data_IF_040925456095
#
_entry.id   IF_040925456095
#
_cell.length_a   1.000
_cell.length_b   1.000
_cell.length_c   1.000
_cell.angle_alpha   90.00
_cell.angle_beta   90.00
_cell.angle_gamma   90.00
#
_symmetry.space_group_name_H-M   'P 1'
#
loop_
_entity.id
_entity.type
_entity.pdbx_description
1 polymer ?
#
# COMPACT_ATOMS: atom_id res chain seq x y z
N UNK A 1 -8.88 8.45 -10.06
CA UNK A 1 -9.51 6.82 -9.90
C UNK A 1 -9.40 6.92 -8.29
N UNK A 2 -8.32 6.53 -7.56
CA UNK A 2 -7.84 6.57 -5.95
C UNK A 2 -9.01 7.15 -4.82
N UNK A 3 -8.93 8.61 -5.23
CA UNK A 3 -10.21 9.26 -4.64
C UNK A 3 -11.47 8.66 -4.36
N UNK A 4 -11.82 8.45 -5.52
CA UNK A 4 -13.62 7.57 -6.03
C UNK A 4 -13.58 6.14 -5.34
N UNK A 5 -12.32 5.34 -5.27
CA UNK A 5 -12.28 4.38 -4.67
C UNK A 5 -12.71 4.28 -3.46
N UNK A 6 -11.22 5.23 -2.75
CA UNK A 6 -11.67 5.49 -0.93
C UNK A 6 -12.70 6.41 -0.33
N UNK A 7 -13.63 6.59 -1.20
CA UNK A 7 -14.67 7.81 -1.06
C UNK A 7 -15.85 6.27 -0.96
N UNK A 8 -15.67 5.30 -1.68
CA UNK A 8 -16.78 4.30 -2.09
C UNK A 8 -16.33 3.32 -0.84
N UNK A 9 -15.39 3.02 -0.28
CA UNK A 9 -15.15 1.98 0.34
C UNK A 9 -15.55 2.99 2.10
N UNK A 10 -14.69 4.01 1.72
CA UNK A 10 -15.30 5.11 2.96
C UNK A 10 -16.82 4.82 3.42
N UNK A 11 -17.30 5.08 2.40
CA UNK A 11 -19.25 5.43 2.68
C UNK A 11 -19.03 3.94 3.05
N UNK A 12 -19.24 2.84 2.21
CA UNK A 12 -19.60 1.44 2.35
C UNK A 12 -19.10 1.44 4.03
N UNK A 13 -17.70 1.52 4.80
CA UNK A 13 -17.84 1.15 6.34
C UNK A 13 -19.11 1.93 7.07
N UNK A 14 -19.03 3.75 6.41
CA UNK A 14 -19.83 4.45 7.47
C UNK A 14 -21.35 3.91 7.38
N UNK A 15 -22.08 2.94 6.55
CA UNK A 15 -23.11 2.61 6.72
C UNK A 15 -23.46 1.51 6.66
N UNK A 16 -22.40 0.65 7.14
CA UNK A 16 -22.18 -0.84 7.49
C UNK A 16 -22.07 -0.67 9.10
N UNK A 17 -22.09 0.30 9.17
CA UNK A 17 -21.48 0.41 11.29
C UNK A 17 -21.68 -1.27 12.39
N UNK A 18 -23.24 -1.83 12.06
CA UNK A 18 -23.50 -2.77 12.73
C UNK A 18 -23.40 -3.87 12.52
N UNK A 19 -22.79 -4.24 11.52
CA UNK A 19 -22.34 -6.38 10.98
C UNK A 19 -21.55 -6.98 10.75
N UNK A 20 -20.67 -6.13 10.66
CA UNK A 20 -19.42 -7.34 9.80
C UNK A 20 -17.96 -6.89 10.44
N UNK A 21 -17.99 -7.12 11.75
CA UNK A 21 -16.75 -7.57 12.44
C UNK A 21 -15.58 -8.80 11.74
N UNK A 22 -16.09 -9.71 11.17
CA UNK A 22 -15.42 -10.47 9.85
C UNK A 22 -14.62 -9.96 8.49
N UNK A 23 -15.11 -8.82 8.10
CA UNK A 23 -14.95 -8.17 6.84
C UNK A 23 -13.62 -7.44 7.67
N UNK A 24 -13.53 -6.51 8.44
CA UNK A 24 -12.30 -6.28 9.52
C UNK A 24 -11.26 -6.76 10.08
N UNK A 25 -11.67 -8.27 10.11
CA UNK A 25 -10.38 -8.59 10.57
C UNK A 25 -9.90 -9.06 9.32
N UNK A 26 -9.85 -8.95 8.28
CA UNK A 26 -9.21 -9.01 6.92
C UNK A 26 -8.40 -8.00 6.41
N UNK A 27 -8.97 -6.55 6.58
CA UNK A 27 -8.20 -5.72 6.83
C UNK A 27 -6.86 -5.48 7.25
N UNK A 28 -6.21 -5.95 8.00
CA UNK A 28 -4.89 -5.89 8.60
C UNK A 28 -3.90 -6.66 7.31
N UNK A 29 -4.60 -7.20 6.59
CA UNK A 29 -3.56 -8.18 5.76
C UNK A 29 -3.68 -7.32 4.25
N UNK A 30 -4.49 -6.48 3.97
CA UNK A 30 -4.39 -5.94 2.23
C UNK A 30 -3.03 -5.68 1.94
N UNK A 31 -1.89 -5.73 2.82
CA UNK A 31 -0.65 -5.04 2.10
C UNK A 31 -0.28 -6.37 1.38
N UNK A 32 -0.71 -7.64 2.28
CA UNK A 32 -0.13 -8.93 1.71
C UNK A 32 -0.85 -9.28 -0.29
N UNK A 33 -2.63 -8.97 0.32
CA UNK A 33 -3.40 -9.23 -0.44
C UNK A 33 -2.84 -8.16 -1.70
N UNK A 34 -2.79 -7.15 -1.64
CA UNK A 34 -1.97 -6.06 -2.93
C UNK A 34 -1.46 -6.05 -2.84
N UNK A 35 -0.31 -6.42 -2.35
CA UNK A 35 0.90 -6.74 -3.02
C UNK A 35 1.39 -8.17 -3.83
N UNK A 36 0.55 -9.09 -3.47
CA UNK A 36 0.57 -9.72 -4.45
C UNK A 36 -0.35 -10.46 -5.33
N UNK A 37 -1.20 -9.48 -5.24
CA UNK A 37 -2.17 -9.05 -6.26
C UNK A 37 -1.20 -8.73 -7.29
N UNK A 38 -0.87 -7.26 -7.01
CA UNK A 38 -0.37 -6.48 -7.77
C UNK A 38 1.40 -7.25 -8.25
N UNK A 39 1.70 -7.99 -7.91
CA UNK A 39 2.55 -8.61 -8.48
C UNK A 39 2.87 -9.56 -9.12
N UNK A 40 1.70 -10.23 -9.13
CA UNK A 40 1.10 -11.44 -9.56
C UNK A 40 0.58 -10.59 -11.39
N UNK A 41 -0.20 -9.74 -10.84
CA UNK A 41 -0.43 -9.27 -12.34
C UNK A 41 0.41 -8.93 -13.53
N UNK A 42 1.47 -8.27 -12.49
CA UNK A 42 2.68 -7.68 -13.62
C UNK A 42 3.61 -8.66 -14.09
N UNK A 43 3.65 -9.14 -12.93
CA UNK A 43 4.63 -10.51 -13.45
C UNK A 43 4.01 -11.74 -14.78
N UNK A 44 2.86 -11.85 -14.76
CA UNK A 44 2.38 -12.77 -15.89
C UNK A 44 1.82 -11.56 -17.20
N UNK A 45 1.84 -10.43 -17.05
CA UNK A 45 1.31 -9.72 -17.79
C UNK A 45 1.52 -9.98 -19.19
N UNK A 46 0.53 -10.09 -20.11
CA UNK A 46 0.71 -10.32 -21.86
C UNK A 46 0.07 -9.85 -22.32
N UNK A 47 0.70 -9.13 -23.84
CA UNK A 47 -0.27 -8.46 -24.53
C UNK A 47 -1.06 -9.02 -25.70
N UNK A 48 -0.59 -10.62 -25.23
CA UNK A 48 -1.86 -11.55 -25.98
C UNK A 48 -3.08 -12.01 -25.28
N UNK A 49 -3.23 -11.55 -24.21
CA UNK A 49 -4.00 -12.02 -23.14
C UNK A 49 -5.25 -10.36 -23.06
N UNK A 50 -6.12 -10.57 -23.82
CA UNK A 50 -7.70 -9.69 -23.43
C UNK A 50 -8.09 -8.90 -22.04
N UNK A 51 -7.57 -10.27 -21.05
CA UNK A 51 -8.00 -10.15 -19.72
C UNK A 51 -7.42 -9.14 -19.43
N UNK A 52 -5.52 -9.21 -19.69
CA UNK A 52 -4.66 -8.35 -19.46
C UNK A 52 -4.64 -7.26 -19.44
N UNK A 53 -4.68 -6.87 -21.25
CA UNK A 53 -5.18 -5.76 -21.81
C UNK A 53 -6.20 -4.90 -21.13
N UNK A 54 -6.97 -5.19 -20.86
CA UNK A 54 -8.72 -4.75 -20.44
C UNK A 54 -8.07 -4.45 -18.50
N UNK A 55 -7.47 -4.76 -17.88
CA UNK A 55 -6.76 -4.50 -16.51
C UNK A 55 -6.42 -3.12 -16.97
N UNK A 56 -4.96 -3.51 -17.76
CA UNK A 56 -3.56 -2.63 -18.23
C UNK A 56 -4.74 -1.14 -18.67
N UNK A 57 -5.39 -1.26 -19.28
CA UNK A 57 -6.01 -0.13 -19.84
C UNK A 57 -6.59 0.75 -18.64
N UNK A 58 -7.58 -0.40 -17.65
CA UNK A 58 -7.97 0.46 -16.80
C UNK A 58 -7.34 1.10 -15.77
N UNK A 59 -5.91 0.55 -15.56
CA UNK A 59 -4.81 1.13 -14.75
C UNK A 59 -3.92 2.30 -15.83
N UNK A 60 -4.05 2.95 -16.21
CA UNK A 60 -3.51 3.49 -17.41
C UNK A 60 -2.21 3.36 -18.13
N UNK A 61 -1.85 1.87 -18.16
CA UNK A 61 -0.71 1.37 -18.81
C UNK A 61 0.46 0.76 -17.60
N UNK A 62 -0.13 0.71 -16.64
CA UNK A 62 0.96 0.65 -15.04
C UNK A 62 1.46 -1.11 -14.86
N UNK A 63 0.58 -1.85 -15.41
CA UNK A 63 1.33 -3.18 -15.61
C UNK A 63 2.08 -3.56 -16.50
N UNK A 64 2.07 -3.24 -17.96
CA UNK A 64 3.64 -3.14 -18.61
C UNK A 64 4.65 -2.38 -18.81
N UNK A 65 4.19 -1.25 -17.64
CA UNK A 65 5.80 -0.37 -17.28
C UNK A 65 6.26 -1.57 -16.32
N UNK A 66 5.46 -1.77 -15.24
CA UNK A 66 5.85 -2.88 -14.35
C UNK A 66 6.60 -3.94 -14.92
N UNK A 67 5.66 -4.52 -16.22
CA UNK A 67 6.23 -5.76 -16.63
C UNK A 67 7.65 -5.88 -17.47
N UNK A 68 7.68 -4.33 -18.22
CA UNK A 68 9.03 -3.75 -18.57
C UNK A 68 10.53 -3.71 -17.50
N UNK A 69 10.16 -3.17 -16.24
CA UNK A 69 10.55 -3.40 -15.29
C UNK A 69 11.19 -4.71 -15.10
N UNK A 70 10.70 -5.68 -15.15
CA UNK A 70 10.73 -7.40 -14.59
C UNK A 70 11.55 -8.12 -15.71
N UNK A 71 11.26 -7.22 -16.84
CA UNK A 71 12.25 -7.39 -18.34
C UNK A 71 13.75 -7.21 -18.40
N UNK A 72 14.04 -5.64 -17.80
CA UNK A 72 15.27 -4.45 -17.74
C UNK A 72 16.10 -5.49 -16.47
N UNK A 73 15.41 -6.01 -15.19
CA UNK A 73 16.20 -5.76 -13.95
C UNK A 73 15.81 -7.01 -13.59
N UNK A 74 17.30 -7.42 -12.87
CA UNK A 74 16.84 -8.82 -12.00
C UNK A 74 16.67 -8.83 -10.73
N UNK A 75 15.84 -9.46 -10.41
CA UNK A 75 15.58 -9.51 -8.77
C UNK A 75 16.94 -10.28 -7.92
N UNK A 76 17.03 -8.88 -6.64
CA UNK A 76 17.87 -9.49 -5.89
C UNK A 76 17.34 -9.58 -4.56
N UNK A 77 18.12 -10.47 -3.50
CA UNK A 77 17.68 -10.14 -2.20
C UNK A 77 17.84 -8.94 -1.52
N UNK A 78 18.72 -8.09 -1.60
CA UNK A 78 19.00 -6.89 -1.16
C UNK A 78 19.08 -6.04 -2.57
N UNK A 79 19.00 -4.90 -2.45
CA UNK A 79 18.25 -3.86 -3.96
C UNK A 79 19.59 -3.61 -4.11
N UNK A 80 19.79 -3.08 -5.75
CA UNK A 80 20.58 -2.59 -6.40
C UNK A 80 20.61 -1.64 -6.37
N UNK A 81 22.16 -1.16 -6.50
CA UNK A 81 22.29 0.64 -6.99
C UNK A 81 21.89 1.11 -8.61
N UNK A 82 21.97 0.12 -9.28
CA UNK A 82 21.62 0.77 -10.59
C UNK A 82 19.93 0.77 -11.06
N UNK A 83 19.17 0.69 -10.45
CA UNK A 83 17.74 0.84 -10.38
C UNK A 83 17.44 2.35 -10.71
N UNK A 84 17.01 3.20 -11.66
CA UNK A 84 16.53 4.56 -12.07
C UNK A 84 15.44 4.11 -12.81
N UNK A 85 14.41 4.83 -12.30
CA UNK A 85 12.77 4.86 -12.60
C UNK A 85 13.08 6.56 -13.27
N UNK A 86 12.88 6.75 -14.30
CA UNK A 86 12.79 7.85 -14.53
C UNK A 86 11.48 8.59 -15.39
N UNK A 87 10.76 9.15 -14.70
CA UNK A 87 9.09 10.13 -14.54
C UNK A 87 9.50 10.91 -15.76
N UNK A 88 8.06 11.32 -15.95
CA UNK A 88 7.59 12.18 -16.95
C UNK A 88 8.22 13.84 -16.41
N UNK A 89 8.42 14.17 -15.23
CA UNK A 89 8.65 14.88 -14.15
C UNK A 89 10.05 16.03 -14.75
N UNK A 90 10.95 15.58 -14.78
CA UNK A 90 12.43 15.51 -15.50
C UNK A 90 12.10 16.15 -16.97
N UNK A 91 12.95 17.37 -17.06
CA UNK A 91 12.93 18.43 -18.33
C UNK A 91 14.16 18.09 -19.02
N UNK A 92 14.02 16.40 -19.50
CA UNK A 92 15.82 15.84 -19.87
C UNK A 92 14.92 15.31 -21.74
N UNK A 93 15.19 16.43 -22.59
CA UNK A 93 15.05 16.05 -24.00
C UNK A 93 15.80 14.85 -24.49
N UNK A 94 16.57 14.27 -23.62
CA UNK A 94 17.34 13.16 -24.25
C UNK A 94 17.17 11.87 -23.68
N UNK A 95 16.15 11.85 -22.99
CA UNK A 95 15.87 10.36 -22.02
C UNK A 95 15.33 9.40 -22.92
N UNK A 96 16.18 8.25 -23.38
CA UNK A 96 16.29 6.78 -23.73
C UNK A 96 14.72 6.18 -22.52
N UNK A 97 13.63 6.40 -23.20
CA UNK A 97 12.32 5.82 -22.78
C UNK A 97 11.87 6.38 -21.34
N UNK A 98 10.38 6.88 -21.34
CA UNK A 98 9.69 6.62 -20.17
C UNK A 98 9.82 5.04 -19.20
N UNK A 99 10.51 4.92 -18.26
CA UNK A 99 10.65 3.81 -17.54
C UNK A 99 10.17 4.26 -16.19
N UNK A 100 8.90 4.82 -15.77
CA UNK A 100 8.60 4.94 -14.27
C UNK A 100 7.71 3.87 -13.94
N UNK A 101 8.14 2.90 -12.72
CA UNK A 101 6.98 2.09 -12.28
C UNK A 101 6.26 2.62 -11.37
N UNK A 102 5.11 3.06 -11.58
CA UNK A 102 3.72 3.72 -10.77
C UNK A 102 3.68 3.07 -9.21
N UNK A 103 3.81 1.49 -9.45
CA UNK A 103 3.55 0.45 -8.42
C UNK A 103 4.77 0.85 -7.23
N UNK A 104 4.18 1.23 -6.01
CA UNK A 104 4.96 0.94 -4.45
C UNK A 104 6.21 -0.33 -4.44
N UNK A 105 5.07 -1.22 -5.02
CA UNK A 105 5.54 -2.48 -4.62
C UNK A 105 6.40 -2.91 -5.35
N UNK A 106 6.14 -2.60 -6.76
CA UNK A 106 7.34 -3.26 -7.80
C UNK A 106 8.33 -2.35 -7.91
N UNK A 107 8.06 -1.02 -7.59
CA UNK A 107 9.30 -0.05 -7.20
C UNK A 107 10.11 -0.29 -6.76
N UNK A 108 9.55 -1.03 -4.75
CA UNK A 108 10.40 -1.08 -4.02
C UNK A 108 11.11 -2.50 -4.06
N UNK A 109 10.34 -3.74 -4.89
CA UNK A 109 11.24 -4.72 -5.29
C UNK A 109 12.53 -4.64 -5.55
N UNK A 110 12.44 -3.81 -6.97
CA UNK A 110 13.59 -3.42 -7.68
C UNK A 110 14.89 -2.80 -6.98
N UNK A 111 14.27 -1.71 -5.95
CA UNK A 111 14.96 -0.69 -5.49
C UNK A 111 15.75 -1.40 -4.45
N UNK A 112 14.65 -1.86 -3.47
CA UNK A 112 15.60 -2.24 -1.86
C UNK A 112 15.04 -3.94 -2.08
N UNK A 113 14.79 -4.85 -2.70
CA UNK A 113 15.09 -6.02 -3.06
C UNK A 113 13.88 -6.95 -2.72
N UNK A 114 14.42 -8.62 -2.10
CA UNK A 114 13.24 -8.94 -2.09
C UNK A 114 13.00 -8.54 -0.10
N UNK A 115 14.06 -8.77 0.21
CA UNK A 115 13.88 -8.95 1.70
C UNK A 115 13.76 -7.63 2.73
N UNK A 116 13.85 -6.69 2.05
CA UNK A 116 13.01 -5.20 2.54
C UNK A 116 12.05 -5.37 2.70
N UNK A 117 11.58 -5.33 1.13
CA UNK A 117 9.79 -5.71 0.89
C UNK A 117 9.61 -6.59 1.67
N UNK A 118 9.42 -7.65 2.04
CA UNK A 118 9.01 -8.70 2.87
C UNK A 118 9.19 -7.85 4.39
N UNK A 119 9.60 -7.52 4.81
CA UNK A 119 10.14 -7.16 6.53
C UNK A 119 8.45 -6.19 6.57
N UNK A 120 8.68 -5.12 5.52
CA UNK A 120 7.94 -4.32 5.25
C UNK A 120 6.62 -4.88 5.38
N UNK A 121 6.23 -5.72 4.57
CA UNK A 121 5.04 -6.06 4.87
C UNK A 121 4.61 -7.01 5.91
N UNK A 122 5.38 -7.82 6.58
CA UNK A 122 5.35 -8.36 7.82
C UNK A 122 4.71 -7.04 9.16
N UNK A 123 5.88 -5.97 9.11
CA UNK A 123 5.76 -4.87 9.93
C UNK A 123 4.41 -4.10 10.01
N UNK A 124 3.80 -3.86 8.52
CA UNK A 124 2.84 -3.03 8.03
C UNK A 124 2.00 -4.09 8.84
N UNK A 125 1.50 -5.54 8.35
CA UNK A 125 0.82 -6.69 9.05
C UNK A 125 0.52 -6.20 10.47
N UNK A 126 1.54 -6.59 11.41
CA UNK A 126 1.65 -6.96 12.90
C UNK A 126 1.04 -5.96 13.35
N UNK A 127 1.80 -4.31 12.66
CA UNK A 127 0.87 -2.67 13.19
C UNK A 127 -0.59 -2.69 13.06
N UNK A 128 -1.18 -3.02 11.96
CA UNK A 128 -1.75 -3.14 11.60
C UNK A 128 -3.06 -4.19 12.23
N UNK A 129 -2.43 -5.20 12.45
CA UNK A 129 -3.58 -6.27 13.62
C UNK A 129 -3.03 -6.11 14.87
N UNK A 130 -2.27 -4.55 15.38
CA UNK A 130 -2.57 -4.46 16.69
C UNK A 130 -3.60 -3.69 16.76
N UNK A 131 -3.38 -2.81 15.91
CA UNK A 131 -4.43 -1.34 15.86
C UNK A 131 -5.53 -1.72 15.71
N UNK A 132 -6.13 -3.17 14.92
CA UNK A 132 -7.40 -3.86 15.00
C UNK A 132 -7.72 -4.31 16.41
N UNK A 133 -6.50 -5.05 16.96
CA UNK A 133 -6.98 -5.70 18.48
C UNK A 133 -7.21 -4.29 19.46
N UNK A 134 -6.89 -3.66 19.28
CA UNK A 134 -7.33 -2.03 19.87
C UNK A 134 -8.28 -1.19 19.68
N UNK A 135 -8.99 -1.80 18.52
CA UNK A 135 -10.67 -1.18 18.54
C UNK A 135 -10.65 0.02 17.63
N UNK A 136 -9.20 0.12 16.99
CA UNK A 136 -9.14 1.22 15.69
C UNK A 136 -9.00 1.13 14.72
N UNK A 137 -10.61 0.53 14.25
CA UNK A 137 -11.19 -0.30 13.10
C UNK A 137 -11.01 1.50 11.77
N UNK A 138 -11.23 2.31 12.25
CA UNK A 138 -10.98 3.76 11.34
C UNK A 138 -9.47 3.60 10.75
N UNK A 139 -8.72 3.69 11.66
CA UNK A 139 -7.15 3.64 11.35
C UNK A 139 -6.69 2.50 10.50
N UNK A 140 -7.25 1.21 10.91
CA UNK A 140 -6.94 -0.48 10.17
C UNK A 140 -8.09 0.27 8.25
N UNK A 141 -8.67 0.95 8.37
CA UNK A 141 -9.65 1.19 7.45
C UNK A 141 -8.82 2.07 6.28
N UNK A 142 -8.10 3.02 7.10
CA UNK A 142 -6.92 4.26 6.63
C UNK A 142 -5.91 3.47 5.69
N UNK A 143 -5.09 2.38 6.62
CA UNK A 143 -4.35 1.67 6.41
C UNK A 143 -4.30 0.93 5.07
N UNK A 144 -5.20 0.06 5.43
CA UNK A 144 -6.03 -0.67 4.10
C UNK A 144 -6.19 0.52 3.13
N UNK A 145 -6.82 1.35 2.91
CA UNK A 145 -7.05 2.28 1.66
C UNK A 145 -5.29 2.34 1.28
N UNK A 146 -4.94 2.93 1.58
CA UNK A 146 -3.60 3.21 1.51
C UNK A 146 -2.34 1.93 0.74
N UNK A 147 -2.81 0.66 1.68
CA UNK A 147 -2.37 -0.19 0.73
C UNK A 147 -2.65 -1.10 -0.68
N UNK A 148 -3.98 -0.53 -0.78
CA UNK A 148 -4.95 -0.34 -2.23
C UNK A 148 -4.06 0.72 -3.18
N UNK A 149 -4.04 1.78 -2.93
CA UNK A 149 -3.20 3.14 -3.22
C UNK A 149 -1.86 2.68 -3.87
N UNK A 150 -0.92 1.95 -3.22
CA UNK A 150 0.68 1.98 -2.90
C UNK A 150 0.54 0.52 -4.55
N UNK A 151 -0.42 0.44 -4.78
CA UNK A 151 -0.49 -1.15 -6.51
C UNK A 151 -0.57 -0.02 -7.50
N UNK A 152 -0.76 1.56 -7.48
CA UNK A 152 -1.14 2.06 -8.46
C UNK A 152 -0.55 3.35 -8.44
N UNK A 153 0.20 3.82 -6.94
CA UNK A 153 1.08 5.29 -6.82
C UNK A 153 2.30 4.81 -6.04
N UNK A 154 3.43 5.55 -6.59
CA UNK A 154 4.60 4.97 -5.83
C UNK A 154 4.99 6.15 -4.35
N UNK A 155 3.68 5.98 -3.08
CA UNK A 155 4.01 6.79 -2.48
C UNK A 155 3.97 6.00 -1.38
N UNK A 156 4.20 5.14 -1.25
CA UNK A 156 4.37 4.33 0.14
C UNK A 156 5.61 4.61 1.26
N UNK A 157 6.45 4.98 1.05
CA UNK A 157 7.67 5.50 1.32
C UNK A 157 8.14 6.89 1.93
N UNK A 158 7.26 8.08 0.62
CA UNK A 158 6.94 9.49 0.46
C UNK A 158 6.33 9.95 1.94
N UNK A 159 7.09 10.38 3.06
CA UNK A 159 6.23 10.89 4.14
C UNK A 159 5.60 11.70 4.55
N UNK A 160 5.59 13.16 3.08
CA UNK A 160 4.48 13.76 2.71
C UNK A 160 3.51 13.60 1.90
N UNK A 161 3.61 12.06 1.63
CA UNK A 161 2.14 11.69 0.72
C UNK A 161 1.76 10.41 2.18
N UNK A 162 2.31 9.57 3.07
CA UNK A 162 2.32 8.83 3.89
C UNK A 162 2.16 8.91 5.23
N UNK A 163 1.69 10.54 5.68
CA UNK A 163 2.02 10.37 7.29
C UNK A 163 1.39 9.38 8.20
N UNK A 164 0.39 8.48 7.42
CA UNK A 164 -0.14 7.37 8.47
C UNK A 164 0.88 6.57 8.40
N UNK A 165 1.93 6.40 7.95
CA UNK A 165 2.56 5.20 8.28
C UNK A 165 3.27 5.45 9.63
N UNK A 166 3.30 6.45 9.77
CA UNK A 166 3.90 6.92 11.36
C UNK A 166 2.63 6.52 12.01
N UNK A 167 1.40 6.81 12.10
CA UNK A 167 0.94 6.02 12.85
C UNK A 167 1.02 4.46 13.48
N UNK A 168 1.57 3.48 12.53
CA UNK A 168 1.95 2.39 12.37
C UNK A 168 2.89 2.20 13.94
N UNK A 169 3.55 3.09 14.54
CA UNK A 169 4.65 3.39 15.53
C UNK A 169 3.55 3.89 16.68
N UNK A 170 2.55 4.70 16.14
CA UNK A 170 2.05 5.00 17.71
C UNK A 170 1.42 4.16 18.61
N UNK A 171 1.78 3.96 20.10
CA UNK A 171 1.14 2.74 20.80
C UNK A 171 0.00 3.79 21.71
N UNK A 172 -1.44 3.30 21.85
CA UNK A 172 -2.15 3.66 22.55
C UNK A 172 -1.99 4.08 24.23
N UNK A 173 -0.88 5.36 24.12
CA UNK A 173 -0.52 5.57 25.68
C UNK A 173 -1.59 6.49 25.88
N UNK A 174 -2.56 6.83 25.03
CA UNK A 174 -3.59 7.86 25.28
C UNK A 174 -4.59 7.61 25.91
N UNK A 175 -5.39 6.44 25.38
CA UNK A 175 -6.54 5.81 25.74
C UNK A 175 -6.56 5.06 27.46
N UNK A 176 -5.07 4.54 27.58
CA UNK A 176 -5.41 4.47 28.58
C UNK A 176 -4.70 5.52 30.28
N UNK A 177 -4.89 6.53 29.41
CA UNK A 177 -4.46 7.75 30.59
C UNK A 177 -5.85 8.35 30.85
N UNK A 178 -6.77 8.70 29.84
CA UNK A 178 -8.16 9.10 29.82
C UNK A 178 -9.01 7.91 30.63
N UNK A 179 -8.83 6.69 30.42
CA UNK A 179 -9.72 5.89 31.39
C UNK A 179 -9.18 5.74 32.96
N UNK A 180 -7.90 6.02 32.97
CA UNK A 180 -7.12 6.35 34.58
C UNK A 180 -8.05 7.30 35.17
N UNK A 181 -7.97 8.67 35.00
CA UNK A 181 -8.32 9.86 34.91
C UNK A 181 -9.89 9.57 35.35
N UNK A 182 -10.49 9.16 34.00
CA UNK A 182 -12.23 9.20 34.47
C UNK A 182 -12.41 8.52 36.26
N UNK A 183 -11.83 6.95 36.32
CA UNK A 183 -11.71 6.57 37.29
C UNK A 183 -11.43 7.14 39.04
N UNK A 184 -10.21 8.11 38.90
CA UNK A 184 -9.91 8.63 39.79
C UNK A 184 -10.78 9.60 39.96
N UNK A 185 -11.60 10.30 38.89
CA UNK A 185 -12.76 11.46 39.42
C UNK A 185 -13.96 10.85 39.93
N UNK A 186 -14.06 9.66 39.86
CA UNK A 186 -15.39 8.89 40.44
C UNK A 186 -15.07 8.38 41.95
N UNK A 187 -14.14 8.37 42.02
CA UNK A 187 -13.57 7.82 43.52
C UNK A 187 -13.17 9.20 44.34
N UNK A 188 -13.63 10.74 44.23
CA UNK A 188 -13.16 11.32 45.09
C UNK A 188 -14.90 12.06 44.91
#
# INVERSE_FOLDING_TARGET
MSILLATIIFVYFYFTKEKKYRLYSILPFSSIIFSGLILYLTYYFSWSSQFFVSINKLITGRLSLGKNAFNSYELHLFGTRNVQFIGSGGKTESVIGYNYVDSSYVQMLFTYGIVPVVLLIIIYVVASRKQYKDGQYLLVAILSLIAVNCMIEAFWFVPTYNIFMFLLFTTNTFSKKESNDIVALNET
#
